data_IF_972868740626
#
_entry.id   IF_972868740626
#
_cell.length_a   1.000
_cell.length_b   1.000
_cell.length_c   1.000
_cell.angle_alpha   90.00
_cell.angle_beta   90.00
_cell.angle_gamma   90.00
#
_symmetry.space_group_name_H-M   'P 1'
#
loop_
_entity.id
_entity.type
_entity.pdbx_description
1 polymer ?
#
# COMPACT_ATOMS: atom_id res chain seq x y z
N UNK A 1 21.14 15.17 10.43
CA UNK A 1 19.92 14.52 10.62
C UNK A 1 20.04 13.00 9.75
N UNK A 2 19.74 11.61 10.95
CA UNK A 2 20.12 10.54 10.65
C UNK A 2 19.19 10.23 9.22
N UNK A 3 19.78 9.49 8.24
CA UNK A 3 18.77 8.80 6.75
C UNK A 3 17.34 7.71 7.22
N UNK A 4 17.90 7.27 8.57
CA UNK A 4 16.38 6.65 8.80
C UNK A 4 15.24 7.44 9.79
N UNK A 5 16.24 8.92 10.19
CA UNK A 5 14.73 9.46 10.63
C UNK A 5 14.26 10.39 9.16
N UNK A 6 15.08 10.41 8.13
CA UNK A 6 14.16 11.18 7.12
C UNK A 6 13.24 10.27 6.36
N UNK A 7 13.56 8.94 5.83
CA UNK A 7 12.44 7.94 5.51
C UNK A 7 11.29 7.62 6.45
N UNK A 8 11.33 7.78 7.75
CA UNK A 8 10.26 7.43 8.61
C UNK A 8 9.45 8.67 8.50
N UNK A 9 9.70 9.70 8.36
CA UNK A 9 9.05 10.82 8.37
C UNK A 9 8.43 11.40 6.95
N UNK A 10 9.18 10.92 5.91
CA UNK A 10 8.87 10.89 4.30
C UNK A 10 7.62 10.43 4.05
N UNK A 11 7.86 9.08 4.49
CA UNK A 11 7.15 7.88 4.27
C UNK A 11 5.55 7.71 5.89
N UNK A 12 6.05 8.83 6.68
CA UNK A 12 4.67 8.40 7.26
C UNK A 12 4.26 7.34 8.50
N UNK A 13 5.89 6.54 8.24
CA UNK A 13 5.24 5.18 9.51
C UNK A 13 5.50 5.56 10.42
N UNK A 14 5.58 6.47 10.97
CA UNK A 14 5.56 6.87 12.97
C UNK A 14 3.92 7.34 13.06
N UNK A 15 2.77 7.77 11.85
CA UNK A 15 1.54 8.28 11.78
C UNK A 15 0.83 7.49 11.94
N UNK A 16 -0.44 7.40 12.72
CA UNK A 16 -1.66 5.82 12.87
C UNK A 16 -2.47 6.60 11.13
N UNK A 17 -2.99 5.45 11.36
CA UNK A 17 -3.69 5.04 9.84
C UNK A 17 -5.20 4.85 10.34
N UNK A 18 -6.19 5.74 9.81
CA UNK A 18 -7.58 5.26 9.48
C UNK A 18 -8.00 5.05 8.64
N UNK A 19 -8.85 3.36 8.78
CA UNK A 19 -9.39 3.09 7.90
C UNK A 19 -10.73 3.77 6.87
N UNK A 20 -10.66 4.05 5.60
CA UNK A 20 -11.75 4.65 5.38
C UNK A 20 -11.68 4.25 3.51
N UNK A 21 -13.04 3.84 3.34
CA UNK A 21 -13.45 3.70 1.93
C UNK A 21 -12.24 2.64 1.16
N UNK A 22 -11.50 1.83 1.81
CA UNK A 22 -10.47 0.82 0.76
C UNK A 22 -9.30 1.38 0.96
N UNK A 23 -9.20 2.33 1.73
CA UNK A 23 -7.74 2.73 1.82
C UNK A 23 -7.54 3.28 3.62
N UNK A 24 -5.96 4.00 3.42
CA UNK A 24 -5.50 4.42 5.22
C UNK A 24 -5.52 6.16 5.09
N UNK A 25 -6.34 6.88 5.36
CA UNK A 25 -5.96 8.27 5.58
C UNK A 25 -4.79 8.50 6.85
N UNK A 26 -3.93 8.51 6.77
CA UNK A 26 -2.26 9.60 8.30
C UNK A 26 -3.49 10.44 9.18
N UNK A 27 -3.38 10.01 10.19
CA UNK A 27 -3.51 10.51 11.57
C UNK A 27 -2.12 11.72 11.88
N UNK A 28 -2.12 11.70 12.96
CA UNK A 28 -1.14 12.46 13.81
C UNK A 28 -0.03 11.52 13.75
N UNK A 29 1.17 11.94 14.41
CA UNK A 29 2.09 10.63 14.71
C UNK A 29 1.52 10.22 16.25
N UNK A 30 2.20 8.46 16.12
CA UNK A 30 1.64 8.20 17.42
C UNK A 30 2.75 7.34 17.66
N UNK A 31 4.23 6.81 17.12
CA UNK A 31 5.59 6.28 17.71
C UNK A 31 6.30 6.94 17.30
N UNK A 32 7.52 7.17 17.99
CA UNK A 32 9.25 7.48 17.60
C UNK A 32 9.82 6.97 17.96
N UNK A 33 10.95 7.00 17.70
CA UNK A 33 12.50 6.30 18.32
C UNK A 33 12.20 4.78 17.96
N UNK A 34 11.91 4.19 16.88
CA UNK A 34 11.99 3.24 16.42
C UNK A 34 12.91 2.54 16.13
N UNK A 35 13.05 1.28 15.70
CA UNK A 35 13.68 0.16 14.74
C UNK A 35 13.32 0.14 13.47
N UNK A 36 14.30 0.19 12.68
CA UNK A 36 14.10 0.06 10.92
C UNK A 36 14.49 -0.70 10.24
N UNK A 37 13.64 -1.58 9.69
CA UNK A 37 14.36 -2.55 8.17
C UNK A 37 14.34 -2.11 7.23
N UNK A 38 15.02 -2.05 6.43
CA UNK A 38 14.82 -1.69 4.66
C UNK A 38 15.72 -2.84 4.07
N UNK A 39 14.75 -3.73 3.14
CA UNK A 39 14.88 -4.77 2.34
C UNK A 39 14.48 -4.14 0.97
N UNK A 40 15.57 -4.53 -0.18
CA UNK A 40 15.04 -4.68 -1.48
C UNK A 40 14.03 -5.42 -1.69
N UNK A 41 12.79 -5.50 -2.45
CA UNK A 41 11.86 -5.67 -2.71
C UNK A 41 11.36 -5.41 -4.40
N UNK A 42 11.84 -6.33 -5.08
CA UNK A 42 11.78 -6.50 -6.28
C UNK A 42 10.86 -7.49 -7.36
N UNK A 43 9.46 -7.56 -7.00
CA UNK A 43 8.81 -7.92 -7.61
C UNK A 43 7.30 -7.07 -7.57
N UNK A 44 7.04 -7.39 -9.16
CA UNK A 44 5.94 -6.63 -9.52
C UNK A 44 4.58 -7.30 -9.51
N UNK A 45 3.35 -6.62 -9.07
CA UNK A 45 2.48 -7.21 -8.58
C UNK A 45 1.16 -6.67 -9.66
N UNK A 46 0.27 -7.25 -10.02
CA UNK A 46 -0.74 -6.52 -10.95
C UNK A 46 -1.96 -7.14 -10.47
N UNK A 47 -2.57 -6.15 -10.78
CA UNK A 47 -4.15 -5.96 -10.00
C UNK A 47 -5.26 -5.53 -11.40
N UNK A 48 -5.61 -6.93 -12.15
CA UNK A 48 -6.77 -6.81 -13.11
C UNK A 48 -8.32 -6.76 -12.30
N UNK A 49 -9.22 -6.02 -12.92
CA UNK A 49 -10.75 -6.52 -13.17
C UNK A 49 -11.12 -7.74 -13.16
N UNK A 50 -11.99 -8.05 -12.21
CA UNK A 50 -12.67 -9.46 -12.41
C UNK A 50 -14.25 -9.15 -12.46
N UNK A 51 -14.87 -10.26 -13.22
CA UNK A 51 -16.48 -10.29 -13.06
C UNK A 51 -17.16 -9.83 -12.10
N UNK A 52 -16.39 -11.34 -11.59
CA UNK A 52 -17.27 -11.69 -9.72
C UNK A 52 -16.61 -10.52 -8.91
N UNK A 53 -17.32 -10.56 -7.66
CA UNK A 53 -16.56 -9.72 -6.91
C UNK A 53 -16.12 -10.40 -5.73
N UNK A 54 -15.36 -10.38 -5.39
CA UNK A 54 -15.08 -11.42 -4.59
C UNK A 54 -14.26 -10.36 -2.89
N UNK A 55 -14.08 -11.07 -2.19
CA UNK A 55 -13.60 -10.24 -0.65
C UNK A 55 -12.36 -9.67 -0.74
N UNK A 56 -12.40 -8.19 -0.93
CA UNK A 56 -11.45 -7.43 -1.14
C UNK A 56 -10.29 -7.72 0.98
N UNK A 57 -9.20 -7.58 0.52
CA UNK A 57 -8.30 -7.50 1.56
C UNK A 57 -8.40 -6.48 2.47
N UNK A 58 -9.34 -5.01 1.79
CA UNK A 58 -9.72 -4.40 3.08
C UNK A 58 -11.14 -4.48 3.82
N UNK A 59 -11.77 -6.02 3.56
CA UNK A 59 -13.29 -6.16 3.93
C UNK A 59 -12.46 -6.87 5.48
N UNK A 60 -11.42 -7.33 5.82
CA UNK A 60 -11.05 -7.68 6.89
C UNK A 60 -11.46 -6.50 7.74
N UNK A 61 -10.73 -5.38 7.56
CA UNK A 61 -10.58 -4.26 8.31
C UNK A 61 -12.37 -3.90 8.99
N UNK A 62 -13.03 -3.73 7.93
CA UNK A 62 -14.10 -3.00 7.82
C UNK A 62 -15.35 -3.92 8.74
N UNK A 63 -14.89 -5.23 8.58
CA UNK A 63 -15.59 -5.86 8.93
C UNK A 63 -15.10 -6.73 10.78
N UNK A 64 -13.93 -6.78 10.91
CA UNK A 64 -13.83 -6.62 12.70
C UNK A 64 -13.79 -5.18 13.10
N UNK A 65 -13.42 -4.74 12.35
CA UNK A 65 -13.24 -3.11 13.53
C UNK A 65 -15.02 -2.70 13.38
N UNK A 66 -16.12 -3.12 13.05
CA UNK A 66 -17.63 -2.67 12.45
C UNK A 66 -17.43 -1.39 12.39
N UNK A 67 -16.96 -0.74 11.63
CA UNK A 67 -16.53 0.73 10.90
C UNK A 67 -18.32 1.27 10.45
N UNK A 68 -19.56 1.44 11.24
CA UNK A 68 -20.65 0.60 10.65
C UNK A 68 -20.88 1.96 10.50
N UNK A 69 -20.57 2.84 10.12
CA UNK A 69 -20.63 4.61 9.79
C UNK A 69 -20.20 5.18 8.41
N UNK A 70 -19.83 3.69 7.35
CA UNK A 70 -19.48 3.88 5.85
C UNK A 70 -20.67 2.94 5.43
N UNK A 71 -21.63 3.84 4.84
CA UNK A 71 -22.62 3.20 4.51
C UNK A 71 -22.47 1.90 3.19
N UNK A 72 -23.16 1.53 2.33
CA UNK A 72 -22.56 1.03 1.27
C UNK A 72 -22.01 1.87 0.53
N UNK A 73 -20.24 1.38 0.45
CA UNK A 73 -19.02 2.40 -0.39
C UNK A 73 -19.36 2.63 -1.28
N UNK A 74 -20.43 4.39 -1.51
CA UNK A 74 -20.22 5.28 -2.71
C UNK A 74 -19.21 4.75 -2.57
N UNK A 75 -18.51 4.01 -4.39
CA UNK A 75 -17.08 3.78 -4.68
C UNK A 75 -16.85 5.28 -4.50
N UNK A 76 -15.76 5.68 -3.40
CA UNK A 76 -14.98 6.31 -2.93
C UNK A 76 -14.60 6.97 -4.50
N UNK A 77 -13.93 8.36 -4.64
CA UNK A 77 -13.52 8.39 -5.94
C UNK A 77 -12.26 8.21 -6.17
N UNK A 78 -11.51 7.49 -4.85
CA UNK A 78 -10.04 7.21 -4.86
C UNK A 78 -10.56 5.34 -5.41
N UNK A 79 -10.91 4.92 -5.58
CA UNK A 79 -10.88 3.39 -5.90
C UNK A 79 -10.64 3.54 -7.75
N UNK A 80 -10.04 2.69 -8.45
CA UNK A 80 -9.77 2.43 -9.76
C UNK A 80 -10.97 1.87 -10.25
N UNK A 81 -11.65 2.64 -11.17
CA UNK A 81 -12.49 2.33 -12.04
C UNK A 81 -12.52 0.55 -12.45
N UNK A 82 -13.28 -0.25 -12.78
CA UNK A 82 -13.54 -1.45 -13.42
C UNK A 82 -13.08 -1.50 -14.72
N UNK A 83 -12.68 -0.67 -15.44
CA UNK A 83 -12.19 -0.60 -16.66
C UNK A 83 -10.45 -0.54 -17.01
N UNK A 84 -9.90 -0.25 -15.46
CA UNK A 84 -8.44 -0.08 -15.11
C UNK A 84 -7.99 -0.96 -14.68
N UNK A 85 -6.65 -1.54 -15.18
CA UNK A 85 -5.50 -2.43 -14.72
C UNK A 85 -4.56 -1.41 -13.81
N UNK A 86 -3.94 -2.24 -12.22
CA UNK A 86 -3.04 -1.10 -11.66
C UNK A 86 -1.63 -2.48 -11.41
N UNK A 87 -0.72 -1.58 -12.03
CA UNK A 87 0.52 -2.60 -11.49
C UNK A 87 1.12 -1.82 -10.31
N UNK A 88 1.61 -2.24 -9.35
CA UNK A 88 1.93 -1.67 -8.44
C UNK A 88 3.74 -2.61 -8.59
N UNK A 89 4.87 -1.69 -8.31
CA UNK A 89 6.04 -1.91 -8.92
C UNK A 89 6.98 -1.59 -7.04
N UNK A 90 6.88 -1.74 -6.38
CA UNK A 90 7.77 -2.32 -5.39
C UNK A 90 8.95 -1.87 -5.48
N UNK A 91 10.01 -1.51 -5.16
CA UNK A 91 11.70 -1.62 -4.82
C UNK A 91 12.03 -1.83 -3.28
N UNK A 92 11.09 -1.12 -2.44
CA UNK A 92 11.50 -1.58 -1.06
C UNK A 92 10.63 -2.05 0.05
N UNK A 93 10.84 -3.10 0.30
CA UNK A 93 9.69 -3.47 1.98
C UNK A 93 10.52 -2.91 2.84
N UNK A 94 10.40 -1.96 3.66
CA UNK A 94 10.52 -1.56 4.96
C UNK A 94 9.27 -2.22 6.08
N UNK A 95 9.76 -2.29 7.08
CA UNK A 95 9.38 -2.83 8.31
C UNK A 95 9.67 -1.52 9.56
N UNK A 96 8.76 -1.25 10.36
CA UNK A 96 9.42 -0.02 11.09
C UNK A 96 8.25 -0.37 12.74
N UNK A 97 9.12 -0.46 13.17
CA UNK A 97 8.91 -1.11 14.22
C UNK A 97 9.15 0.20 16.12
N UNK A 98 7.96 1.50 16.02
CA UNK A 98 8.23 2.47 16.93
C UNK A 98 7.29 2.22 18.44
N UNK A 99 8.49 2.88 19.23
CA UNK A 99 7.77 3.26 20.93
C UNK A 99 6.81 3.89 20.68
N UNK A 100 5.45 3.71 21.65
CA UNK A 100 4.54 4.63 21.63
C UNK A 100 5.02 6.02 22.36
N UNK A 101 4.22 7.02 21.54
CA UNK A 101 4.80 8.51 22.43
C UNK A 101 3.43 8.39 23.76
N UNK A 102 4.12 9.03 24.63
CA UNK A 102 4.05 9.82 26.00
C UNK A 102 2.26 10.50 25.78
N UNK A 103 2.41 11.26 24.51
CA UNK A 103 1.13 12.05 23.98
C UNK A 103 -0.14 10.61 23.73
N UNK A 104 0.63 9.49 22.96
CA UNK A 104 -0.35 8.58 22.94
C UNK A 104 -0.86 7.82 24.04
N UNK A 105 0.28 7.37 24.48
CA UNK A 105 -0.31 6.49 25.91
C UNK A 105 -1.43 7.33 26.71
N UNK A 106 -0.96 8.78 27.22
CA UNK A 106 -1.78 9.72 28.28
C UNK A 106 -3.18 9.97 27.65
N UNK A 107 -3.89 9.90 26.51
CA UNK A 107 -4.55 9.93 25.47
C UNK A 107 -5.28 8.78 26.07
N UNK A 108 -4.75 7.52 25.69
CA UNK A 108 -4.97 6.51 25.51
C UNK A 108 -5.95 6.09 27.13
N UNK A 109 -5.23 6.84 28.01
CA UNK A 109 -5.61 6.60 29.42
C UNK A 109 -6.66 7.22 30.32
N UNK A 110 -6.87 8.53 29.28
CA UNK A 110 -7.92 9.30 29.67
C UNK A 110 -9.43 9.80 28.94
N UNK A 111 -8.87 8.70 28.00
CA UNK A 111 -10.35 8.90 27.23
C UNK A 111 -11.48 8.16 27.74
N UNK A 112 -12.57 8.85 27.26
CA UNK A 112 -13.85 8.47 27.66
C UNK A 112 -14.09 6.78 26.39
N UNK A 113 -15.01 6.03 27.05
CA UNK A 113 -15.28 5.16 25.77
C UNK A 113 -15.74 5.40 24.06
N UNK A 114 -16.36 6.63 24.00
CA UNK A 114 -16.33 6.67 22.82
C UNK A 114 -14.81 7.12 21.57
N UNK A 115 -14.16 8.05 22.39
CA UNK A 115 -13.04 8.45 22.01
C UNK A 115 -11.94 7.58 21.88
N UNK A 116 -12.14 6.43 22.92
CA UNK A 116 -11.59 5.05 22.90
C UNK A 116 -11.62 4.42 21.10
N UNK A 117 -13.14 4.52 21.21
CA UNK A 117 -13.33 3.29 20.12
C UNK A 117 -12.89 4.31 18.57
N UNK A 118 -13.27 5.28 18.39
CA UNK A 118 -12.71 6.09 17.20
C UNK A 118 -11.00 5.96 16.83
N UNK A 119 -10.70 5.43 18.46
CA UNK A 119 -8.73 5.07 18.42
C UNK A 119 -8.58 3.52 18.18
N UNK A 120 -9.67 2.73 18.87
CA UNK A 120 -9.51 1.47 18.38
C UNK A 120 -9.50 0.80 16.31
N UNK A 121 -10.03 2.35 16.24
CA UNK A 121 -10.13 2.63 14.39
C UNK A 121 -8.63 2.54 13.68
N UNK A 122 -7.52 3.38 14.88
CA UNK A 122 -6.23 4.01 14.43
C UNK A 122 -5.21 2.53 14.15
N UNK A 123 -4.46 2.29 13.16
CA UNK A 123 -3.70 1.49 12.68
C UNK A 123 -1.90 2.04 12.77
N UNK A 124 -1.18 0.94 13.14
CA UNK A 124 0.06 1.39 12.68
C UNK A 124 0.55 0.51 11.64
N UNK A 125 1.27 0.85 10.31
CA UNK A 125 2.11 0.62 9.25
C UNK A 125 3.33 0.00 9.75
N UNK A 126 2.92 -1.77 10.42
CA UNK A 126 4.51 -1.81 10.45
C UNK A 126 5.23 -2.56 9.26
N UNK A 127 4.54 -2.92 8.14
CA UNK A 127 5.37 -3.29 7.35
C UNK A 127 4.91 -3.11 5.60
N UNK A 128 5.48 -2.05 5.07
CA UNK A 128 4.88 -1.91 4.04
C UNK A 128 5.89 -2.06 2.47
N UNK A 129 5.11 -2.16 1.29
CA UNK A 129 5.89 -2.27 0.09
C UNK A 129 6.33 -0.45 0.14
N UNK A 130 7.38 0.00 -0.70
CA UNK A 130 7.27 1.27 -1.44
C UNK A 130 8.13 1.64 -2.49
N UNK A 131 7.71 2.47 -3.30
CA UNK A 131 8.18 2.00 -4.94
C UNK A 131 7.08 3.35 -5.52
N UNK A 132 6.90 2.50 -6.76
CA UNK A 132 5.36 3.41 -7.37
C UNK A 132 4.73 2.42 -8.11
N UNK A 133 4.32 2.58 -8.91
CA UNK A 133 3.25 1.82 -9.59
C UNK A 133 3.06 2.65 -10.87
N UNK A 134 1.58 1.79 -11.97
CA UNK A 134 0.86 2.48 -13.11
C UNK A 134 -0.18 1.54 -13.27
N UNK A 135 -0.75 2.58 -14.11
CA UNK A 135 -2.54 2.37 -14.53
C UNK A 135 -2.75 2.41 -15.81
N UNK A 136 -3.19 1.08 -15.89
CA UNK A 136 -3.42 1.40 -17.66
C UNK A 136 -4.74 1.55 -17.36
N UNK A 137 -5.56 2.33 -18.64
CA UNK A 137 -6.97 2.82 -18.56
C UNK A 137 -7.34 1.73 -20.01
N UNK A 138 -8.26 1.40 -19.55
CA UNK A 138 -9.60 0.46 -20.73
C UNK A 138 -8.82 -0.69 -21.16
N UNK A 139 -8.36 -1.35 -20.51
CA UNK A 139 -7.82 -2.30 -20.24
C UNK A 139 -8.27 -3.62 -21.79
N UNK A 140 -9.50 -3.67 -22.29
CA UNK A 140 -10.05 -3.71 -23.20
C UNK A 140 -9.08 -3.56 -24.79
N UNK A 141 -8.99 -2.31 -24.56
CA UNK A 141 -8.30 -1.78 -25.63
C UNK A 141 -6.96 -1.77 -25.83
N UNK A 142 -6.23 -1.93 -24.64
CA UNK A 142 -4.99 -2.35 -24.52
C UNK A 142 -4.57 -3.73 -24.77
N UNK A 143 -3.56 -3.56 -26.03
CA UNK A 143 -3.36 -4.96 -26.74
C UNK A 143 -2.09 -5.59 -25.64
N UNK A 144 -2.83 -6.65 -25.61
CA UNK A 144 -2.14 -8.48 -25.29
C UNK A 144 -0.40 -7.79 -25.26
N UNK A 145 0.02 -7.19 -26.73
CA UNK A 145 1.72 -7.13 -26.88
C UNK A 145 2.26 -6.11 -25.93
N UNK A 146 1.51 -5.00 -25.95
CA UNK A 146 1.83 -3.71 -25.19
C UNK A 146 2.24 -4.10 -23.76
N UNK A 147 1.43 -4.84 -22.81
CA UNK A 147 1.58 -5.29 -22.00
C UNK A 147 2.15 -6.18 -21.58
N UNK A 148 3.14 -7.07 -22.21
CA UNK A 148 4.08 -7.99 -22.35
C UNK A 148 5.56 -6.82 -22.10
N UNK A 149 5.29 -6.25 -23.21
CA UNK A 149 6.27 -5.29 -23.27
C UNK A 149 6.66 -4.52 -21.99
N UNK A 150 5.24 -4.10 -21.48
CA UNK A 150 5.57 -2.98 -19.72
C UNK A 150 6.02 -4.13 -18.93
N UNK A 151 5.42 -5.29 -18.81
CA UNK A 151 6.20 -5.81 -17.87
C UNK A 151 7.69 -6.32 -18.02
N UNK A 152 7.85 -6.71 -19.41
CA UNK A 152 9.09 -6.97 -19.84
C UNK A 152 10.12 -5.69 -19.71
N UNK A 153 9.72 -4.62 -19.47
CA UNK A 153 10.91 -3.13 -19.81
C UNK A 153 10.94 -3.10 -17.95
N UNK A 154 10.18 -3.56 -17.08
CA UNK A 154 10.09 -3.08 -16.07
C UNK A 154 11.05 -4.57 -15.53
N UNK A 155 10.54 -5.56 -15.66
CA UNK A 155 11.73 -6.76 -15.61
C UNK A 155 13.18 -6.27 -15.80
N UNK A 156 13.26 -5.99 -17.13
CA UNK A 156 14.60 -5.40 -17.53
C UNK A 156 15.33 -4.61 -16.72
N UNK A 157 14.61 -3.47 -16.49
CA UNK A 157 15.37 -2.35 -15.88
C UNK A 157 15.64 -2.79 -14.21
N UNK A 158 14.68 -3.54 -13.77
CA UNK A 158 15.33 -4.41 -12.38
C UNK A 158 16.32 -4.88 -12.32
N UNK A 159 16.28 -6.03 -13.43
CA UNK A 159 17.25 -6.36 -13.10
C UNK A 159 18.86 -5.81 -13.76
N UNK A 160 18.74 -4.62 -14.00
CA UNK A 160 19.67 -4.10 -14.63
C UNK A 160 20.59 -2.91 -13.31
N UNK A 161 19.25 -2.83 -12.82
CA UNK A 161 19.52 -1.63 -11.25
C UNK A 161 20.75 -2.16 -10.70
N UNK A 162 20.36 -3.90 -10.17
CA UNK A 162 21.44 -4.89 -9.80
C UNK A 162 22.72 -4.92 -10.15
N UNK A 163 22.57 -4.43 -11.45
CA UNK A 163 24.21 -4.54 -12.23
C UNK A 163 24.14 -2.80 -12.12
N UNK A 164 24.06 -1.53 -11.99
CA UNK A 164 24.26 -0.48 -11.82
C UNK A 164 24.60 -0.12 -13.51
N UNK A 165 24.29 -0.41 -14.54
CA UNK A 165 24.66 0.01 -16.12
C UNK A 165 23.44 0.56 -16.40
N UNK A 166 23.56 1.96 -17.18
CA UNK A 166 22.75 2.46 -17.86
C UNK A 166 21.96 1.70 -19.15
N UNK A 167 20.54 2.02 -18.91
CA UNK A 167 19.61 1.39 -20.05
C UNK A 167 19.61 2.34 -21.09
N UNK A 168 19.24 1.48 -22.48
CA UNK A 168 19.04 2.60 -23.65
C UNK A 168 17.76 1.37 -24.33
N UNK A 169 16.96 2.21 -24.48
CA UNK A 169 15.22 1.06 -25.18
C UNK A 169 15.83 1.60 -26.52
N UNK A 170 15.46 0.44 -27.27
CA UNK A 170 15.42 0.16 -29.15
C UNK A 170 14.35 0.44 -29.75
N UNK A 171 12.86 0.27 -29.55
CA UNK A 171 11.61 0.32 -29.87
C UNK A 171 10.83 1.77 -29.59
N UNK A 172 10.48 2.11 -30.24
CA UNK A 172 9.89 2.57 -30.95
C UNK A 172 8.00 2.51 -30.39
N UNK A 173 8.28 1.77 -29.16
CA UNK A 173 6.20 1.45 -28.37
C UNK A 173 5.66 2.90 -28.09
N UNK A 174 4.42 2.91 -28.45
CA UNK A 174 3.60 3.91 -27.81
C UNK A 174 2.27 2.90 -27.17
N UNK A 175 2.42 3.98 -26.09
CA UNK A 175 1.11 3.78 -25.07
C UNK A 175 -0.05 5.29 -25.14
N UNK A 176 -1.02 4.37 -25.38
CA UNK A 176 -1.91 5.57 -25.42
C UNK A 176 -2.87 5.67 -23.72
N UNK A 177 -2.67 4.46 -23.33
CA UNK A 177 -3.82 4.20 -22.15
C UNK A 177 -2.67 3.75 -20.56
N UNK A 178 -1.29 4.25 -20.77
CA UNK A 178 -0.48 3.93 -20.21
C UNK A 178 0.10 5.49 -19.09
N UNK A 179 -0.23 5.26 -17.71
CA UNK A 179 -0.56 6.08 -16.71
C UNK A 179 1.04 5.73 -15.27
N UNK A 180 1.63 6.64 -14.67
CA UNK A 180 1.62 6.55 -13.41
C UNK A 180 0.73 6.41 -12.31
N UNK A 181 0.97 6.80 -11.12
CA UNK A 181 -0.13 6.76 -10.19
C UNK A 181 -0.66 7.88 -9.56
N UNK A 182 0.48 8.95 -10.07
CA UNK A 182 -0.68 10.31 -10.47
C UNK A 182 -1.47 10.95 -11.67
N UNK A 183 -1.49 9.95 -12.20
CA UNK A 183 -2.08 10.16 -13.81
C UNK A 183 -1.64 10.91 -14.88
N UNK A 184 -0.41 10.64 -14.35
CA UNK A 184 0.75 11.17 -15.67
C UNK A 184 0.98 10.07 -16.78
N UNK A 185 0.49 10.93 -18.36
CA UNK A 185 0.68 10.05 -19.13
C UNK A 185 2.18 9.06 -19.42
N UNK A 186 2.22 7.96 -19.93
CA UNK A 186 3.31 7.46 -20.15
C UNK A 186 3.59 6.61 -21.53
N UNK A 187 3.58 7.80 -22.57
CA UNK A 187 2.93 7.77 -23.76
C UNK A 187 4.30 6.82 -24.27
N UNK A 188 5.60 6.63 -24.17
CA UNK A 188 6.17 5.58 -24.83
C UNK A 188 7.15 5.11 -23.92
N UNK A 189 7.84 4.12 -24.38
CA UNK A 189 9.05 3.12 -23.76
C UNK A 189 10.11 3.82 -23.33
N UNK A 190 10.67 5.36 -23.47
CA UNK A 190 11.39 5.81 -22.74
C UNK A 190 11.14 6.56 -21.75
N UNK A 191 9.78 6.68 -21.60
CA UNK A 191 9.34 7.78 -20.70
C UNK A 191 9.11 6.98 -19.53
N UNK A 192 8.13 5.20 -19.85
CA UNK A 192 8.21 4.71 -18.94
C UNK A 192 9.29 3.83 -18.42
N UNK A 193 10.64 3.80 -18.98
CA UNK A 193 11.85 3.42 -19.09
C UNK A 193 12.68 4.75 -17.99
N UNK A 194 12.22 5.84 -18.02
CA UNK A 194 12.77 6.80 -17.16
C UNK A 194 12.39 7.21 -16.21
N UNK A 195 10.52 6.93 -15.82
CA UNK A 195 10.02 6.62 -14.61
C UNK A 195 10.25 5.49 -14.14
N UNK A 196 10.60 4.59 -14.38
CA UNK A 196 11.07 3.13 -13.54
C UNK A 196 12.50 3.50 -13.24
N UNK A 197 13.22 3.87 -13.31
CA UNK A 197 14.52 4.60 -13.14
C UNK A 197 14.36 5.21 -12.03
N UNK A 198 13.52 6.03 -12.29
CA UNK A 198 12.93 7.38 -10.95
C UNK A 198 13.03 6.68 -9.70
N UNK A 199 11.95 5.76 -10.01
CA UNK A 199 12.03 4.56 -8.48
C UNK A 199 12.76 3.93 -7.97
N UNK A 200 13.88 3.40 -8.62
CA UNK A 200 14.95 2.73 -8.21
C UNK A 200 15.97 3.67 -7.53
N UNK A 201 15.99 5.40 -7.87
CA UNK A 201 16.60 6.08 -8.00
C UNK A 201 16.41 6.67 -6.31
N UNK A 202 14.86 6.12 -5.83
CA UNK A 202 14.51 6.47 -4.24
C UNK A 202 14.19 8.29 -4.72
N UNK A 203 13.94 8.92 -5.81
CA UNK A 203 13.27 10.23 -6.08
C UNK A 203 12.00 10.05 -5.55
N UNK A 204 11.34 9.15 -6.12
CA UNK A 204 9.92 9.20 -5.81
C UNK A 204 9.20 8.17 -4.65
N UNK A 205 9.17 8.11 -3.91
CA UNK A 205 8.93 7.27 -2.75
C UNK A 205 7.56 7.46 -2.51
N UNK A 206 6.64 6.43 -2.48
CA UNK A 206 5.43 6.64 -1.91
C UNK A 206 5.41 4.79 -1.21
N UNK A 207 4.42 4.99 -0.17
CA UNK A 207 4.04 3.95 0.15
C UNK A 207 2.85 3.31 -0.68
N UNK A 208 2.67 1.90 -1.45
CA UNK A 208 2.12 0.99 -2.44
C UNK A 208 1.52 0.28 -1.74
N UNK A 209 1.72 -0.33 -0.57
CA UNK A 209 0.93 -1.34 -0.13
C UNK A 209 1.01 -1.46 1.62
N UNK A 210 0.69 -1.44 2.01
CA UNK A 210 0.89 -2.19 3.73
C UNK A 210 0.61 -3.61 3.66
N UNK A 211 1.75 -4.19 3.99
CA UNK A 211 1.47 -5.89 3.91
C UNK A 211 1.41 -6.35 5.62
N UNK A 212 1.64 -5.29 6.88
CA UNK A 212 1.56 -5.98 7.50
C UNK A 212 1.11 -4.53 8.20
N UNK A 213 -0.22 -4.65 9.25
CA UNK A 213 -0.81 -3.87 10.07
C UNK A 213 -1.05 -3.82 10.97
N UNK A 214 -0.78 -2.76 12.19
CA UNK A 214 -1.51 -3.53 13.23
C UNK A 214 -2.26 -2.56 14.32
N UNK A 215 -3.20 -2.51 14.68
CA UNK A 215 -4.14 -2.01 15.58
C UNK A 215 -3.16 -1.13 16.95
N UNK A 216 -3.46 0.24 16.58
CA UNK A 216 -2.36 1.29 17.64
C UNK A 216 -2.29 0.98 18.84
N UNK A 217 -3.29 0.25 19.92
CA UNK A 217 -3.30 0.27 21.22
C UNK A 217 -2.46 -1.39 21.32
N UNK A 218 -2.12 -2.20 20.01
CA UNK A 218 -1.50 -3.27 19.91
C UNK A 218 0.01 -2.83 20.54
N UNK A 219 0.14 -1.75 20.59
CA UNK A 219 1.50 -1.03 20.45
C UNK A 219 2.03 -0.87 21.91
N UNK A 220 0.62 -0.38 23.02
CA UNK A 220 0.31 -0.18 24.47
C UNK A 220 1.17 -0.93 25.09
N UNK A 221 1.47 -0.74 26.29
CA UNK A 221 1.93 -1.74 27.37
C UNK A 221 0.89 -2.38 27.77
N UNK A 222 1.30 -3.94 27.93
CA UNK A 222 0.17 -5.25 27.91
C UNK A 222 -0.58 -4.75 29.61
N UNK A 223 -0.05 -3.92 30.51
CA UNK A 223 -1.12 -3.37 31.63
C UNK A 223 -2.03 -2.89 30.99
N UNK A 224 -2.23 -1.98 30.15
CA UNK A 224 -2.66 -0.56 29.89
C UNK A 224 -4.02 -1.28 28.78
N UNK A 225 -2.86 -2.27 27.74
CA UNK A 225 -4.20 -3.20 26.90
C UNK A 225 -5.33 -3.90 27.81
N UNK A 226 -4.85 -4.35 28.78
CA UNK A 226 -5.72 -5.30 29.77
C UNK A 226 -6.86 -4.40 30.17
N UNK A 227 -6.30 -3.45 30.99
CA UNK A 227 -7.45 -2.23 31.73
C UNK A 227 -8.27 -2.14 30.40
N UNK A 228 -7.74 -1.67 29.17
CA UNK A 228 -8.94 -0.85 28.08
C UNK A 228 -9.82 -2.29 27.65
N UNK A 229 -9.33 -3.77 27.69
CA UNK A 229 -10.03 -4.39 27.26
C UNK A 229 -10.84 -4.56 28.35
N UNK A 230 -10.87 -4.64 29.79
CA UNK A 230 -11.77 -5.21 30.97
C UNK A 230 -12.97 -3.80 30.84
N UNK A 231 -12.45 -2.56 31.09
CA UNK A 231 -13.33 -1.32 31.13
C UNK A 231 -14.06 -1.09 29.77
N UNK A 232 -13.55 -1.61 28.65
CA UNK A 232 -14.15 -1.47 27.44
C UNK A 232 -14.86 -2.18 26.84
N UNK A 233 -14.86 -3.32 27.04
CA UNK A 233 -15.21 -4.72 26.33
C UNK A 233 -15.13 -4.74 25.02
N UNK A 234 -13.59 -4.61 24.50
CA UNK A 234 -12.87 -4.79 23.12
C UNK A 234 -12.80 -5.92 23.15
N UNK A 235 -13.04 -6.43 22.13
CA UNK A 235 -12.39 -7.96 21.30
C UNK A 235 -11.02 -8.28 21.72
N UNK A 236 -10.95 -9.45 21.74
CA UNK A 236 -9.40 -9.91 21.86
C UNK A 236 -8.90 -9.85 20.52
N UNK A 237 -9.69 -10.51 19.08
CA UNK A 237 -8.58 -10.15 18.34
C UNK A 237 -8.89 -8.71 17.39
N UNK A 238 -9.28 -7.60 18.06
CA UNK A 238 -8.98 -6.21 17.30
C UNK A 238 -7.59 -5.83 18.09
N UNK A 239 -6.77 -6.76 18.99
CA UNK A 239 -5.22 -6.52 18.77
C UNK A 239 -4.69 -7.32 17.65
N UNK A 240 -5.20 -8.24 17.47
CA UNK A 240 -4.59 -8.78 16.25
C UNK A 240 -3.62 -8.40 15.23
N UNK A 241 -2.27 -8.57 14.77
CA UNK A 241 -1.82 -7.80 13.23
C UNK A 241 -2.89 -8.70 12.17
N UNK A 242 -2.99 -7.26 11.04
CA UNK A 242 -3.23 -7.99 9.30
C UNK A 242 -1.86 -7.91 8.63
N UNK A 243 -1.84 -9.56 8.36
CA UNK A 243 -0.77 -9.85 7.66
C UNK A 243 -1.36 -10.52 6.25
N UNK A 244 -2.18 -8.96 5.78
CA UNK A 244 -2.55 -9.67 4.42
C UNK A 244 -2.31 -8.20 3.10
N UNK A 245 -2.09 -7.75 2.43
CA UNK A 245 -1.61 -6.61 1.44
C UNK A 245 -2.76 -6.26 1.24
N UNK A 246 -2.47 -4.63 1.72
CA UNK A 246 -3.55 -3.45 1.38
C UNK A 246 -2.67 -2.85 0.51
N UNK A 247 -3.60 -3.03 -0.87
CA UNK A 247 -3.02 -1.89 -2.07
C UNK A 247 -4.69 -1.10 -1.63
N UNK A 248 -3.62 0.46 -1.58
CA UNK A 248 -4.56 1.58 -2.14
C UNK A 248 -5.74 1.80 -3.18
N UNK A 249 -6.78 2.08 -3.33
CA UNK A 249 -8.07 2.41 -4.65
C UNK A 249 -7.85 0.68 -5.26
N UNK A 250 -7.66 -0.02 -4.71
CA UNK A 250 -8.00 -1.93 -4.97
C UNK A 250 -9.46 -2.00 -4.30
N UNK A 251 -10.42 -2.50 -5.39
CA UNK A 251 -11.57 -2.66 -4.34
C UNK A 251 -11.82 -4.33 -5.03
N UNK A 252 -13.10 -4.82 -4.46
CA UNK A 252 -13.80 -6.25 -4.23
C UNK A 252 -13.44 -6.71 -6.25
N UNK A 253 -13.78 -5.90 -6.72
CA UNK A 253 -14.03 -6.52 -8.22
C UNK A 253 -12.35 -6.08 -8.66
N UNK A 254 -11.35 -6.32 -8.35
CA UNK A 254 -9.89 -6.54 -8.41
C UNK A 254 -8.88 -7.54 -7.90
N UNK A 255 -8.50 -8.56 -8.81
CA UNK A 255 -7.59 -9.78 -8.33
C UNK A 255 -6.27 -9.64 -8.73
N UNK A 256 -5.59 -9.86 -7.72
CA UNK A 256 -4.21 -10.22 -7.73
C UNK A 256 -4.02 -11.37 -8.96
N UNK A 257 -2.80 -10.94 -9.90
CA UNK A 257 -2.52 -12.00 -10.55
C UNK A 257 -1.13 -12.47 -10.66
N UNK A 258 -0.79 -13.29 -10.17
CA UNK A 258 0.76 -14.15 -10.58
C UNK A 258 0.75 -13.70 -11.75
N UNK A 259 2.16 -13.16 -12.11
CA UNK A 259 2.96 -12.71 -13.41
C UNK A 259 3.19 -13.84 -14.50
N UNK A 260 3.64 -15.49 -13.59
CA UNK A 260 3.85 -16.33 -14.09
C UNK A 260 2.80 -16.68 -14.81
N UNK A 261 1.58 -16.96 -14.19
CA UNK A 261 0.29 -17.37 -14.99
C UNK A 261 -0.32 -16.69 -15.69
N UNK A 262 -0.43 -15.22 -15.51
CA UNK A 262 -0.41 -14.18 -16.48
C UNK A 262 0.12 -14.40 -17.73
N UNK A 263 1.40 -14.64 -17.93
CA UNK A 263 1.95 -14.94 -19.02
C UNK A 263 1.69 -16.00 -19.67
N UNK A 264 1.17 -17.12 -19.36
CA UNK A 264 0.95 -18.20 -19.50
C UNK A 264 -0.58 -17.76 -20.42
N UNK A 265 -1.64 -17.21 -19.85
CA UNK A 265 -2.69 -16.77 -20.77
C UNK A 265 -2.64 -15.71 -21.90
N UNK A 266 -1.78 -15.25 -22.12
CA UNK A 266 -1.58 -14.25 -23.46
C UNK A 266 -0.41 -15.09 -24.38
N UNK A 267 0.10 -16.74 -24.30
CA UNK A 267 0.67 -17.40 -25.60
C UNK A 267 -0.25 -18.38 -25.83
#
# INVERSE_FOLDING_TARGET
MDETKKFIKCLKLDHGLRYKDGNFIYTKPLTDEGQLKIEEYIKVHIYEPIEEEQSSAWDIISKRFQTSECGKPELSSDYLPREYLKLIIPVLKITYVGNPLDSFKSYAEKSDRTELKAQCQQFLAETVLVGGGLIIKNVSDFKNKSMLDVIWTINKISRWHKYKKPFFLKKALKFSELYDLDNNPLLDEKQLGDYVNQLFSHEKFSVVAYEKVIPAFARLDKQLQESLTDLYKIPADWFASISKRLVPGIASFHQEQNINDWLITIN
#
